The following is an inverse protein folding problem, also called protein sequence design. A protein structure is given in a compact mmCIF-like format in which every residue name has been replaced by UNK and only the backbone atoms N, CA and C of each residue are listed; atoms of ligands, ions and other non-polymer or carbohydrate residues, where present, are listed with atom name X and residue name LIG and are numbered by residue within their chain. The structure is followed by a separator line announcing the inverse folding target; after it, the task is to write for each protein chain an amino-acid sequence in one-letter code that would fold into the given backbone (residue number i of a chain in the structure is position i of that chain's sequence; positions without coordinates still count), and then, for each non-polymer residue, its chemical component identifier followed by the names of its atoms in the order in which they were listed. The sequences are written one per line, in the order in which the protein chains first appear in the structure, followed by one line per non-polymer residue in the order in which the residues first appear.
data_IF_228486567438
#
_entry.id   IF_228486567438
#
_cell.length_a   1.000
_cell.length_b   1.000
_cell.length_c   1.000
_cell.angle_alpha   90.00
_cell.angle_beta   90.00
_cell.angle_gamma   90.00
#
_symmetry.space_group_name_H-M   'P 1'
#
loop_
_entity.id
_entity.type
_entity.pdbx_description
1 polymer ?
#
# COMPACT_ATOMS: atom_id res chain seq x y z
N UNK A 1 18.04 -4.80 -14.91
CA UNK A 1 17.18 -3.55 -15.20
C UNK A 1 15.79 -3.73 -15.50
N UNK A 2 15.07 -3.02 -14.53
CA UNK A 2 13.83 -2.75 -14.88
C UNK A 2 13.25 -1.60 -16.04
N UNK A 3 13.02 -1.60 -16.80
CA UNK A 3 12.68 -0.33 -17.66
C UNK A 3 13.90 0.30 -17.93
N UNK A 4 15.44 -0.03 -18.31
CA UNK A 4 16.13 0.57 -18.20
C UNK A 4 17.22 0.95 -17.45
N UNK A 5 16.50 0.44 -15.79
CA UNK A 5 16.97 1.08 -14.82
C UNK A 5 17.52 0.08 -14.07
N UNK A 6 18.88 0.55 -13.17
CA UNK A 6 19.31 -0.80 -12.45
C UNK A 6 18.79 -0.55 -11.19
N UNK A 7 18.90 -1.73 -10.40
CA UNK A 7 17.90 -2.20 -9.37
C UNK A 7 18.28 -0.78 -8.14
N UNK A 8 19.19 -0.78 -8.00
CA UNK A 8 19.98 0.28 -6.96
C UNK A 8 19.13 1.72 -7.54
N UNK A 9 19.19 1.80 -8.53
CA UNK A 9 17.94 3.18 -9.00
C UNK A 9 16.80 3.28 -8.66
N UNK A 10 16.30 1.88 -8.81
CA UNK A 10 14.89 2.38 -8.49
C UNK A 10 14.68 2.20 -6.82
N UNK A 11 15.35 1.41 -6.13
CA UNK A 11 15.42 0.99 -4.59
C UNK A 11 15.56 2.71 -4.09
N UNK A 12 16.57 3.52 -5.05
CA UNK A 12 16.72 4.51 -4.07
C UNK A 12 15.81 5.88 -4.65
N UNK A 13 15.00 5.65 -5.72
CA UNK A 13 14.58 6.63 -5.92
C UNK A 13 12.74 6.28 -5.06
N UNK A 14 12.71 5.04 -4.97
CA UNK A 14 11.97 4.32 -3.87
C UNK A 14 11.76 4.73 -2.63
N UNK A 15 13.10 4.89 -2.14
CA UNK A 15 13.55 5.39 -0.91
C UNK A 15 13.63 6.84 -0.75
N UNK A 16 13.71 7.78 -1.43
CA UNK A 16 13.37 8.64 -1.84
C UNK A 16 11.66 9.26 -1.48
N UNK A 17 11.39 8.63 -1.88
CA UNK A 17 9.84 8.93 -1.74
C UNK A 17 9.19 8.24 -0.43
N UNK A 18 9.66 7.73 0.61
CA UNK A 18 9.38 7.30 1.54
C UNK A 18 9.84 7.56 2.52
N UNK A 19 10.93 8.91 3.23
CA UNK A 19 11.93 9.01 4.21
C UNK A 19 10.94 9.59 5.26
N UNK A 20 9.83 9.59 5.85
CA UNK A 20 8.84 10.31 6.84
C UNK A 20 8.40 9.13 7.57
N UNK A 21 9.12 8.82 8.85
CA UNK A 21 8.79 7.60 9.61
C UNK A 21 7.34 7.49 9.80
N UNK A 22 6.43 8.41 9.57
CA UNK A 22 4.65 8.16 9.71
C UNK A 22 4.43 7.51 8.02
N UNK A 23 4.87 7.17 7.44
CA UNK A 23 5.05 6.99 5.81
C UNK A 23 5.04 5.60 6.35
N UNK A 24 6.59 5.37 6.49
CA UNK A 24 6.75 4.16 6.59
C UNK A 24 6.12 2.98 7.23
N UNK A 25 5.73 4.11 8.42
CA UNK A 25 5.19 3.23 9.45
C UNK A 25 3.57 2.80 8.73
N UNK A 26 2.66 3.73 8.47
CA UNK A 26 1.48 3.46 7.84
C UNK A 26 1.20 2.51 6.76
N UNK A 27 2.46 2.41 5.83
CA UNK A 27 2.57 1.78 4.71
C UNK A 27 2.88 0.24 5.08
N UNK A 28 3.85 0.34 5.67
CA UNK A 28 4.21 -1.30 6.49
C UNK A 28 3.08 -1.78 7.08
N UNK A 29 2.06 -1.44 7.40
CA UNK A 29 0.52 -2.16 7.75
C UNK A 29 -0.28 -1.57 7.28
N UNK A 30 -0.45 -0.55 6.20
CA UNK A 30 -1.45 -1.21 5.22
C UNK A 30 -1.07 -1.51 3.91
N UNK A 31 -0.37 -1.46 3.76
CA UNK A 31 0.05 -3.11 2.30
C UNK A 31 -0.40 -4.40 2.48
N UNK A 32 0.03 -4.72 3.85
CA UNK A 32 -0.46 -5.97 4.15
C UNK A 32 -1.95 -6.42 4.78
N UNK A 33 -2.58 -4.74 5.09
CA UNK A 33 -4.05 -5.28 5.17
C UNK A 33 -4.63 -5.07 3.89
N UNK A 34 -4.09 -4.06 2.86
CA UNK A 34 -4.67 -4.62 1.70
C UNK A 34 -3.83 -5.90 0.84
N UNK A 35 -2.65 -6.26 0.62
CA UNK A 35 -3.02 -7.55 0.28
C UNK A 35 -3.69 -8.41 1.26
N UNK A 36 -3.76 -8.69 2.18
CA UNK A 36 -4.93 -9.77 3.17
C UNK A 36 -6.48 -9.45 2.47
N UNK A 37 -6.54 -8.47 2.58
CA UNK A 37 -8.22 -8.38 2.28
C UNK A 37 -8.52 -8.81 0.40
N UNK A 38 -7.34 -8.45 -0.31
CA UNK A 38 -7.52 -9.12 -1.92
C UNK A 38 -7.39 -11.08 -1.75
N UNK A 39 -6.72 -11.37 -0.86
CA UNK A 39 -6.61 -12.62 -0.84
C UNK A 39 -8.30 -13.32 -0.28
N UNK A 40 -8.74 -12.37 0.79
CA UNK A 40 -9.99 -12.93 1.49
C UNK A 40 -11.57 -13.17 0.10
N UNK A 41 -10.97 -12.10 -0.92
CA UNK A 41 -11.99 -12.07 -1.85
C UNK A 41 -13.00 -13.53 -2.03
N UNK A 42 -11.99 -14.42 -2.94
CA UNK A 42 -12.21 -15.71 -3.04
C UNK A 42 -13.11 -16.58 -2.09
N UNK A 43 -12.28 -16.39 -0.72
CA UNK A 43 -12.62 -17.08 0.17
C UNK A 43 -14.34 -16.32 0.60
N UNK A 44 -14.89 -15.03 -0.02
CA UNK A 44 -15.94 -15.06 0.55
C UNK A 44 -17.02 -15.38 -0.38
N UNK A 45 -16.68 -15.42 -1.01
CA UNK A 45 -17.63 -16.74 -2.20
C UNK A 45 -18.29 -17.64 -1.17
N UNK A 46 -17.63 -18.20 -0.25
CA UNK A 46 -17.95 -19.74 0.53
C UNK A 46 -18.35 -19.31 2.01
N UNK A 47 -18.43 -18.16 2.25
CA UNK A 47 -17.60 -17.53 4.08
C UNK A 47 -19.00 -16.59 4.01
N UNK A 48 -20.10 -16.49 4.15
CA UNK A 48 -21.00 -15.12 4.64
C UNK A 48 -20.50 -14.34 5.36
N UNK A 49 -20.49 -13.05 5.02
CA UNK A 49 -20.15 -11.76 5.99
C UNK A 49 -18.66 -11.52 5.77
N UNK A 50 -18.29 -12.32 5.66
CA UNK A 50 -16.29 -12.43 5.11
C UNK A 50 -16.27 -11.11 4.87
N UNK A 51 -17.07 -10.68 3.18
CA UNK A 51 -16.65 -9.74 2.48
C UNK A 51 -16.36 -8.12 3.40
N UNK A 52 -17.30 -8.21 4.27
CA UNK A 52 -17.34 -7.20 5.40
C UNK A 52 -16.03 -6.76 5.89
N UNK A 53 -14.92 -7.98 6.16
CA UNK A 53 -14.18 -7.82 6.89
C UNK A 53 -12.81 -7.77 5.82
N UNK A 54 -12.98 -8.21 3.89
CA UNK A 54 -12.28 -7.79 3.52
C UNK A 54 -12.62 -6.59 2.88
N UNK A 55 -13.37 -5.76 2.76
CA UNK A 55 -13.72 -4.68 2.75
C UNK A 55 -13.24 -3.40 3.87
N UNK A 56 -13.30 -4.18 4.86
CA UNK A 56 -12.71 -3.11 5.97
C UNK A 56 -11.21 -3.31 5.68
N UNK A 57 -10.80 -4.25 5.52
CA UNK A 57 -9.40 -4.11 5.55
C UNK A 57 -8.76 -2.93 4.42
N UNK A 58 -9.00 -3.80 3.05
CA UNK A 58 -9.13 -2.82 1.70
C UNK A 58 -9.37 -1.23 1.96
N UNK A 59 -10.15 -0.66 2.97
CA UNK A 59 -10.37 0.70 3.15
C UNK A 59 -9.65 0.95 4.67
N UNK A 60 -9.34 0.43 4.85
CA UNK A 60 -8.47 0.82 6.20
C UNK A 60 -7.42 1.47 5.74
N UNK A 61 -6.86 0.09 5.14
CA UNK A 61 -5.53 0.00 4.58
C UNK A 61 -5.05 1.17 3.71
N UNK A 62 -5.88 1.68 3.25
CA UNK A 62 -5.96 2.73 2.07
C UNK A 62 -5.74 4.00 2.90
N UNK A 63 -6.68 4.04 3.99
CA UNK A 63 -6.60 5.32 4.48
C UNK A 63 -5.37 5.49 5.36
N UNK A 64 -4.43 4.07 5.62
CA UNK A 64 -3.39 4.38 6.16
C UNK A 64 -2.51 4.90 5.11
N UNK A 65 -2.47 4.36 4.17
CA UNK A 65 -1.81 4.46 2.79
C UNK A 65 -1.81 6.14 2.93
N UNK A 66 -2.70 6.77 2.68
CA UNK A 66 -2.71 7.81 2.30
C UNK A 66 -2.69 8.91 3.80
N UNK A 67 -2.83 8.50 4.78
CA UNK A 67 -2.31 9.19 5.81
C UNK A 67 -0.74 9.63 5.68
N UNK A 68 -0.20 8.36 5.16
CA UNK A 68 1.19 8.19 5.01
C UNK A 68 1.85 8.71 4.45
N UNK A 69 0.94 9.14 3.13
CA UNK A 69 1.45 10.67 1.98
C UNK A 69 1.39 11.94 2.35
N UNK A 70 -0.20 11.64 3.30
CA UNK A 70 -0.15 13.38 3.61
C UNK A 70 0.72 13.35 4.67
N UNK A 71 1.38 13.16 5.29
CA UNK A 71 2.43 13.35 6.29
C UNK A 71 4.15 13.59 5.51
N UNK A 72 4.25 12.32 4.28
CA UNK A 72 5.54 12.66 3.52
C UNK A 72 5.66 13.86 2.90
N UNK A 73 4.06 14.61 2.31
CA UNK A 73 3.89 15.68 1.45
C UNK A 73 4.30 15.26 -0.28
N UNK A 74 4.06 13.95 -0.23
CA UNK A 74 4.65 13.32 -1.56
C UNK A 74 3.31 13.24 -2.02
N UNK A 75 2.78 13.14 -3.35
CA UNK A 75 1.73 12.19 -3.79
C UNK A 75 1.96 10.75 -3.88
N UNK A 76 1.15 9.50 -3.81
CA UNK A 76 1.53 8.22 -3.84
C UNK A 76 2.25 7.93 -5.38
N UNK A 77 3.01 7.03 -5.29
CA UNK A 77 3.85 6.63 -6.95
C UNK A 77 2.90 6.29 -7.93
N UNK A 78 1.71 5.51 -7.98
CA UNK A 78 0.86 5.82 -9.03
C UNK A 78 0.47 6.99 -9.81
N UNK A 79 0.23 7.89 -9.24
CA UNK A 79 -0.14 8.87 -10.12
C UNK A 79 1.70 9.53 -11.10
N UNK A 80 2.60 8.97 -10.68
CA UNK A 80 3.75 9.02 -11.54
C UNK A 80 4.05 8.22 -12.60
N UNK A 81 3.67 8.52 -13.83
CA UNK A 81 4.19 7.61 -15.44
C UNK A 81 5.11 7.83 -15.30
#
# INVERSE_FOLDING_TARGET
MMGGRSWDEWIEEYAEGHKHPVNRITHSIGIPMIAVSALLIPVSFFVSNLWILALSLFIIGWILQFVGHYFEGKPPEFFKD
#
